data_IF_970550103057
#
_entry.id   IF_970550103057
#
_cell.length_a   1.000
_cell.length_b   1.000
_cell.length_c   1.000
_cell.angle_alpha   90.00
_cell.angle_beta   90.00
_cell.angle_gamma   90.00
#
_symmetry.space_group_name_H-M   'P 1'
#
loop_
_entity.id
_entity.type
_entity.pdbx_description
1 polymer ?
#
# COMPACT_ATOMS: atom_id res chain seq x y z
N UNK A 1 8.11 1.70 35.73
CA UNK A 1 9.16 2.17 34.63
C UNK A 1 8.88 0.99 33.70
N UNK A 2 7.94 1.70 32.28
CA UNK A 2 7.86 0.98 31.13
C UNK A 2 9.02 0.25 30.43
N UNK A 3 9.19 -1.33 30.42
CA UNK A 3 10.27 -1.74 29.85
C UNK A 3 10.62 -1.24 28.80
N UNK A 4 11.76 -0.30 28.21
CA UNK A 4 12.03 -0.37 27.13
C UNK A 4 12.29 -1.87 26.05
N UNK A 5 11.14 -1.85 25.08
CA UNK A 5 11.27 -2.88 24.34
C UNK A 5 12.32 -3.04 23.51
N UNK A 6 13.18 -4.09 23.40
CA UNK A 6 14.09 -4.51 22.69
C UNK A 6 14.11 -4.09 21.02
N UNK A 7 14.75 -3.31 20.19
CA UNK A 7 14.37 -2.89 19.14
C UNK A 7 14.62 -4.63 18.18
N UNK A 8 13.63 -4.59 17.24
CA UNK A 8 13.24 -5.99 16.32
C UNK A 8 14.56 -5.86 15.27
N UNK A 9 14.88 -6.89 15.02
CA UNK A 9 16.09 -7.18 14.25
C UNK A 9 16.14 -6.51 13.07
N UNK A 10 16.94 -6.14 12.29
CA UNK A 10 17.19 -5.92 10.71
C UNK A 10 17.52 -7.63 10.05
N UNK A 11 16.97 -7.95 9.18
CA UNK A 11 16.84 -8.88 8.14
C UNK A 11 18.07 -8.46 7.01
N UNK A 12 19.58 -8.51 6.49
CA UNK A 12 20.43 -8.09 5.47
C UNK A 12 19.97 -9.27 4.49
N UNK A 13 20.25 -8.66 3.08
CA UNK A 13 20.30 -9.46 1.88
C UNK A 13 19.56 -10.61 1.69
N UNK A 14 18.07 -10.00 2.14
CA UNK A 14 16.77 -10.99 1.58
C UNK A 14 16.12 -10.67 0.34
N UNK A 15 16.19 -12.15 -0.82
CA UNK A 15 15.25 -12.29 -1.81
C UNK A 15 14.02 -12.32 -1.23
N UNK A 16 12.99 -11.75 -2.30
CA UNK A 16 11.99 -11.90 -2.55
C UNK A 16 11.49 -12.73 -3.07
N UNK A 17 11.17 -13.90 -2.96
CA UNK A 17 10.45 -14.71 -3.54
C UNK A 17 9.12 -14.97 -3.82
N UNK A 18 7.85 -14.30 -3.28
CA UNK A 18 6.12 -14.61 -3.83
C UNK A 18 5.71 -13.91 -3.57
N UNK A 19 4.56 -13.91 -3.77
CA UNK A 19 3.54 -12.63 -3.31
C UNK A 19 2.21 -13.67 -2.25
N UNK A 20 2.67 -12.87 -1.65
CA UNK A 20 1.07 -13.22 -0.12
C UNK A 20 -0.02 -12.78 -1.07
N UNK A 21 -1.57 -12.97 -0.18
CA UNK A 21 -2.99 -12.54 -0.21
C UNK A 21 -2.51 -10.97 0.86
N UNK A 22 -2.84 -10.30 0.09
CA UNK A 22 -3.70 -8.59 0.68
C UNK A 22 -2.12 -7.58 -0.06
N UNK A 23 -1.11 -8.17 -1.14
CA UNK A 23 -0.58 -7.53 -2.19
C UNK A 23 0.55 -7.62 -0.72
N UNK A 24 0.84 -7.78 -0.34
CA UNK A 24 2.28 -8.39 0.51
C UNK A 24 3.22 -9.35 -0.04
N UNK A 25 4.54 -9.08 0.01
CA UNK A 25 5.73 -10.20 -0.62
C UNK A 25 6.03 -11.01 -0.02
N UNK A 26 6.33 -12.37 0.15
CA UNK A 26 7.19 -12.70 0.59
C UNK A 26 8.54 -13.11 0.97
N UNK A 27 9.14 -13.62 1.85
CA UNK A 27 10.60 -14.19 1.78
C UNK A 27 10.76 -15.05 2.92
N UNK A 28 11.19 -16.02 2.73
CA UNK A 28 11.60 -17.00 4.27
C UNK A 28 13.27 -16.87 4.63
N UNK A 29 13.34 -17.41 5.70
CA UNK A 29 14.61 -16.99 6.59
C UNK A 29 14.55 -17.60 8.10
N UNK A 30 15.16 -18.37 7.79
CA UNK A 30 14.93 -19.71 8.94
C UNK A 30 13.65 -20.03 9.31
N UNK A 31 13.41 -20.80 7.93
CA UNK A 31 11.83 -21.60 8.49
C UNK A 31 10.74 -20.10 9.04
N UNK A 32 11.11 -19.26 8.64
CA UNK A 32 10.13 -18.15 8.94
C UNK A 32 9.57 -17.41 8.01
N UNK A 33 8.26 -16.95 7.55
CA UNK A 33 7.81 -16.49 6.79
C UNK A 33 7.97 -15.07 7.28
N UNK A 34 8.23 -14.59 5.78
CA UNK A 34 8.55 -13.02 6.16
C UNK A 34 7.44 -11.86 5.48
N UNK A 35 6.58 -11.22 5.64
CA UNK A 35 5.63 -10.80 5.31
C UNK A 35 6.28 -9.27 4.42
N UNK A 36 6.08 -8.50 3.55
CA UNK A 36 6.91 -7.77 3.15
C UNK A 36 6.17 -6.49 2.14
N UNK A 37 5.60 -5.64 2.65
CA UNK A 37 4.47 -4.87 1.69
C UNK A 37 5.42 -4.20 0.96
N UNK A 38 4.72 -3.49 -0.62
CA UNK A 38 5.50 -2.84 -1.73
C UNK A 38 7.02 -3.40 -1.95
N UNK A 39 6.99 -4.77 -1.59
CA UNK A 39 8.15 -5.53 -2.50
C UNK A 39 7.76 -6.46 -3.64
N UNK A 40 8.91 -7.22 -4.61
CA UNK A 40 8.29 -7.79 -5.65
C UNK A 40 9.26 -8.87 -6.05
N UNK A 41 8.72 -9.88 -5.70
CA UNK A 41 9.58 -11.19 -6.50
C UNK A 41 11.04 -11.04 -7.24
N UNK A 42 11.81 -11.36 -6.87
CA UNK A 42 13.46 -11.21 -7.03
C UNK A 42 14.22 -9.55 -6.38
N UNK A 43 13.45 -9.11 -6.14
CA UNK A 43 14.08 -8.10 -5.00
C UNK A 43 15.04 -8.41 -4.52
N UNK A 44 16.14 -8.17 -4.04
CA UNK A 44 17.14 -8.00 -3.00
C UNK A 44 16.92 -7.21 -1.79
N UNK A 45 16.94 -7.26 -0.47
CA UNK A 45 16.25 -5.98 0.54
C UNK A 45 17.11 -6.36 1.82
N UNK A 46 17.26 -5.58 2.17
CA UNK A 46 17.21 -5.00 3.84
C UNK A 46 15.81 -4.95 4.65
N UNK A 47 15.56 -5.49 5.52
CA UNK A 47 14.38 -5.33 5.91
C UNK A 47 14.36 -5.11 7.73
N UNK A 48 13.47 -4.01 7.73
CA UNK A 48 13.44 -4.02 9.48
C UNK A 48 12.54 -4.54 9.97
N UNK A 49 12.51 -5.79 10.57
CA UNK A 49 11.20 -6.46 11.16
C UNK A 49 10.31 -5.48 11.95
N UNK A 50 9.18 -5.37 11.66
CA UNK A 50 8.10 -4.75 12.86
C UNK A 50 7.15 -4.92 13.78
N UNK A 51 6.99 -6.49 12.81
CA UNK A 51 6.35 -7.26 13.69
C UNK A 51 6.56 -8.62 13.97
N UNK A 52 6.64 -9.44 15.36
CA UNK A 52 7.15 -10.69 15.11
C UNK A 52 5.90 -11.72 15.63
N UNK A 53 5.91 -12.54 15.01
CA UNK A 53 4.79 -13.67 15.69
C UNK A 53 5.74 -15.06 15.82
N UNK A 54 5.15 -16.48 16.27
CA UNK A 54 5.59 -17.47 15.94
C UNK A 54 6.05 -18.06 14.93
N UNK A 55 5.37 -17.99 13.93
CA UNK A 55 5.48 -18.71 12.47
C UNK A 55 5.92 -17.51 11.45
N UNK A 56 5.84 -16.43 11.69
CA UNK A 56 5.71 -15.24 10.52
C UNK A 56 6.29 -13.87 11.49
N UNK A 57 6.95 -13.15 10.50
CA UNK A 57 6.73 -12.02 10.88
C UNK A 57 7.42 -10.61 9.90
N UNK A 58 6.26 -9.42 10.28
CA UNK A 58 6.15 -8.77 9.04
C UNK A 58 7.25 -7.36 8.97
N UNK A 59 7.47 -6.98 7.93
CA UNK A 59 8.99 -6.18 7.72
C UNK A 59 8.54 -5.16 6.78
N UNK A 60 9.49 -4.47 6.97
CA UNK A 60 9.47 -3.77 6.01
C UNK A 60 10.82 -2.72 5.09
N UNK A 61 11.07 -2.83 4.17
CA UNK A 61 12.19 -2.43 3.31
C UNK A 61 12.40 -1.41 3.76
N UNK A 62 13.83 -1.27 3.89
CA UNK A 62 14.87 -0.18 4.81
C UNK A 62 16.34 -0.02 3.46
N UNK A 63 16.60 -0.84 2.73
CA UNK A 63 17.52 -0.65 1.99
C UNK A 63 16.92 -1.48 0.56
N UNK A 64 16.95 -1.47 -0.89
CA UNK A 64 17.35 -2.22 -2.01
C UNK A 64 18.73 -2.36 -2.14
N UNK A 65 19.53 -3.56 -1.94
CA UNK A 65 20.55 -3.91 -2.46
C UNK A 65 20.15 -4.17 -4.05
N UNK A 66 19.26 -4.84 -4.74
CA UNK A 66 18.76 -5.21 -6.12
C UNK A 66 17.29 -5.08 -6.33
N UNK A 67 17.15 -4.57 -7.01
CA UNK A 67 15.66 -4.41 -7.62
C UNK A 67 15.41 -5.02 -8.67
N UNK A 68 14.15 -5.73 -8.67
CA UNK A 68 13.62 -7.32 -9.63
C UNK A 68 13.55 -6.06 -10.62
N UNK A 69 13.91 -7.08 -11.93
CA UNK A 69 13.41 -7.11 -13.43
C UNK A 69 11.96 -7.07 -13.25
N UNK A 70 10.51 -6.94 -12.35
CA UNK A 70 9.73 -7.40 -12.58
C UNK A 70 9.08 -6.18 -12.40
N UNK A 71 10.23 -5.36 -11.61
CA UNK A 71 9.06 -4.04 -11.60
C UNK A 71 9.03 -3.34 -12.52
N UNK A 72 7.86 -2.16 -12.13
CA UNK A 72 7.36 -1.11 -13.16
C UNK A 72 7.29 -0.08 -12.04
N UNK A 73 7.46 0.94 -13.01
CA UNK A 73 7.27 2.32 -12.17
C UNK A 73 5.46 2.85 -11.85
N UNK A 74 5.65 2.73 -10.55
CA UNK A 74 4.03 3.04 -10.20
C UNK A 74 3.66 4.38 -10.82
N UNK A 75 2.32 4.79 -11.19
CA UNK A 75 1.50 5.57 -12.00
C UNK A 75 1.43 6.47 -11.42
N UNK A 76 1.19 6.20 -10.11
CA UNK A 76 0.56 7.22 -8.58
C UNK A 76 1.84 7.92 -8.36
N UNK A 77 1.96 9.00 -7.92
CA UNK A 77 2.72 9.75 -7.38
C UNK A 77 2.74 9.40 -5.39
N UNK A 78 0.95 8.82 -5.26
CA UNK A 78 0.91 8.30 -3.55
C UNK A 78 1.15 7.02 -3.07
N UNK A 79 1.96 6.58 -4.39
CA UNK A 79 2.16 4.70 -4.19
C UNK A 79 3.02 4.40 -3.17
N UNK A 80 2.71 3.80 -2.34
CA UNK A 80 3.48 3.52 -0.94
C UNK A 80 3.21 4.48 -0.10
N UNK A 81 2.77 5.41 0.28
CA UNK A 81 1.72 6.56 1.20
C UNK A 81 0.27 6.11 1.61
N UNK A 82 0.05 6.39 0.13
CA UNK A 82 -1.76 5.96 0.43
C UNK A 82 -1.80 4.79 0.53
N UNK A 83 -3.00 4.57 1.65
CA UNK A 83 -3.14 3.29 1.52
C UNK A 83 -4.54 2.37 0.69
N UNK A 84 -4.63 3.25 -0.28
CA UNK A 84 -5.79 2.55 -1.24
C UNK A 84 -5.04 1.76 -2.67
N UNK A 85 -3.54 1.68 -2.58
CA UNK A 85 -3.27 0.38 -3.94
C UNK A 85 -1.77 -0.07 -3.17
N UNK A 86 -1.71 -1.30 -3.57
CA UNK A 86 -0.74 -2.26 -3.20
C UNK A 86 -0.03 -2.68 -4.27
N UNK A 87 -0.45 -2.64 -5.26
CA UNK A 87 0.70 -3.48 -6.31
C UNK A 87 1.08 -2.77 -7.54
N UNK A 88 0.87 -1.01 -7.83
CA UNK A 88 0.73 -0.31 -8.73
C UNK A 88 2.43 -0.32 -9.38
N UNK A 89 3.84 -1.20 -8.23
CA UNK A 89 4.82 -1.44 -8.74
C UNK A 89 5.30 -3.05 -9.32
N UNK A 90 4.23 -3.63 -9.97
CA UNK A 90 3.93 -5.15 -10.37
C UNK A 90 2.97 -4.57 -11.67
N UNK A 91 3.34 -4.99 -12.79
CA UNK A 91 3.40 -5.00 -13.87
C UNK A 91 1.52 -6.08 -14.16
N UNK A 92 0.51 -5.56 -14.40
CA UNK A 92 -0.46 -6.33 -14.72
C UNK A 92 -0.95 -7.50 -14.57
N UNK A 93 -0.21 -8.30 -15.77
CA UNK A 93 0.29 -9.66 -15.94
C UNK A 93 0.76 -10.77 -14.48
N UNK A 94 1.39 -9.95 -13.99
CA UNK A 94 1.89 -10.57 -12.60
C UNK A 94 1.62 -10.14 -11.59
N UNK A 95 0.31 -8.94 -11.68
CA UNK A 95 -1.10 -9.41 -10.71
C UNK A 95 -1.96 -10.39 -10.76
N UNK A 96 -2.01 -10.87 -12.04
CA UNK A 96 -3.08 -12.01 -12.44
C UNK A 96 -2.72 -13.29 -12.38
N UNK A 97 -1.47 -13.52 -12.70
CA UNK A 97 -0.82 -14.56 -11.93
C UNK A 97 -0.56 -14.77 -10.96
N UNK A 98 -0.35 -14.44 -9.98
CA UNK A 98 -0.27 -13.92 -8.48
C UNK A 98 -1.74 -14.09 -7.96
N UNK A 99 -2.78 -13.14 -8.43
CA UNK A 99 -3.73 -13.76 -7.93
C UNK A 99 -4.93 -14.78 -8.27
N UNK A 100 -4.48 -15.36 -9.51
CA UNK A 100 -5.15 -16.84 -9.88
C UNK A 100 -4.28 -17.79 -8.83
N UNK A 101 -2.79 -17.64 -8.85
CA UNK A 101 -2.24 -19.04 -8.03
C UNK A 101 -2.77 -18.69 -6.05
N UNK A 102 -2.60 -17.41 -5.52
CA UNK A 102 -3.61 -17.16 -4.45
C UNK A 102 -5.22 -18.22 -4.53
N UNK A 103 -5.70 -17.75 -5.22
CA UNK A 103 -7.35 -18.60 -5.41
C UNK A 103 -6.74 -20.43 -5.88
N UNK A 104 -5.78 -20.50 -6.80
CA UNK A 104 -5.38 -21.57 -6.48
C UNK A 104 -4.95 -22.68 -5.34
N UNK A 105 -3.93 -21.74 -4.39
CA UNK A 105 -3.58 -22.43 -3.06
C UNK A 105 -4.86 -22.81 -1.94
N UNK A 106 -5.42 -21.50 -2.41
CA UNK A 106 -6.73 -21.48 -0.94
C UNK A 106 -8.09 -21.99 -1.41
N UNK A 107 -7.81 -23.07 -2.73
CA UNK A 107 -8.91 -23.93 -2.62
C UNK A 107 -8.57 -24.90 -2.61
N UNK A 108 -6.93 -25.41 -3.23
CA UNK A 108 -6.81 -26.70 -3.03
C UNK A 108 -6.12 -27.11 -1.65
N UNK A 109 -5.14 -25.96 -1.18
CA UNK A 109 -4.26 -26.37 0.24
C UNK A 109 -4.87 -26.27 1.57
N UNK A 110 -5.92 -25.14 1.72
CA UNK A 110 -6.71 -24.54 2.40
C UNK A 110 -8.08 -25.40 2.31
N UNK A 111 -8.92 -25.06 1.59
CA UNK A 111 -10.05 -25.70 1.16
C UNK A 111 -10.18 -26.99 1.07
N UNK A 112 -8.94 -27.57 0.66
CA UNK A 112 -8.82 -29.27 0.22
C UNK A 112 -9.93 -29.45 -0.57
N UNK A 113 -10.24 -29.28 -1.42
CA UNK A 113 -10.98 -28.96 -2.42
C UNK A 113 -10.16 -29.40 -4.15
N UNK A 114 -10.74 -30.54 -4.14
CA UNK A 114 -10.65 -31.26 -6.12
C UNK A 114 -11.02 -30.77 -6.85
N UNK A 115 -10.21 -30.12 -7.36
CA UNK A 115 -10.87 -29.07 -8.46
C UNK A 115 -10.70 -29.91 -9.89
N UNK A 116 -11.64 -29.48 -10.78
CA UNK A 116 -11.79 -29.74 -12.19
C UNK A 116 -10.75 -28.74 -12.72
N UNK A 117 -11.48 -28.60 -14.55
CA UNK A 117 -10.39 -27.64 -15.06
C UNK A 117 -10.12 -26.64 -14.24
N UNK A 118 -8.71 -25.54 -13.94
CA UNK A 118 -8.76 -24.56 -13.42
C UNK A 118 -8.36 -23.39 -14.26
N UNK A 119 -9.24 -22.32 -15.35
CA UNK A 119 -9.57 -21.84 -16.00
C UNK A 119 -8.25 -20.80 -16.03
N UNK A 120 -7.54 -20.03 -17.02
CA UNK A 120 -6.91 -18.92 -16.72
C UNK A 120 -7.67 -17.49 -15.98
N UNK A 121 -7.61 -17.12 -14.91
CA UNK A 121 -8.04 -16.00 -14.42
C UNK A 121 -8.06 -14.89 -15.76
N UNK A 122 -9.65 -13.95 -15.56
CA UNK A 122 -10.54 -13.25 -16.80
C UNK A 122 -9.45 -11.76 -16.38
N UNK A 123 -8.58 -11.00 -17.14
CA UNK A 123 -7.92 -9.63 -17.10
C UNK A 123 -9.27 -8.64 -16.78
N UNK A 124 -9.16 -7.50 -16.71
CA UNK A 124 -9.70 -6.38 -16.71
C UNK A 124 -9.19 -5.63 -17.90
N UNK A 125 -10.29 -5.07 -18.95
CA UNK A 125 -10.02 -4.29 -19.89
C UNK A 125 -9.08 -2.72 -19.58
N UNK A 126 -9.78 -2.48 -18.24
CA UNK A 126 -9.18 -1.38 -17.81
C UNK A 126 -8.62 -1.44 -16.68
N UNK A 127 -7.73 -0.83 -16.51
CA UNK A 127 -6.21 -1.46 -15.09
C UNK A 127 -6.39 0.24 -14.93
N UNK A 128 -7.04 1.15 -15.21
CA UNK A 128 -7.41 3.08 -14.02
C UNK A 128 -8.16 2.95 -14.79
N UNK A 129 -9.05 3.99 -13.85
CA UNK A 129 -10.09 4.88 -14.15
C UNK A 129 -11.29 3.87 -14.39
N UNK A 130 -11.40 2.67 -13.42
CA UNK A 130 -12.38 1.90 -13.68
C UNK A 130 -13.24 2.20 -12.50
N UNK A 131 -12.65 2.69 -11.75
CA UNK A 131 -14.02 3.39 -10.36
C UNK A 131 -14.69 4.07 -10.54
N UNK A 132 -16.23 3.66 -10.14
CA UNK A 132 -17.12 4.72 -10.38
C UNK A 132 -17.73 5.14 -8.69
N UNK A 133 -16.97 4.58 -7.67
CA UNK A 133 -17.07 5.36 -6.14
C UNK A 133 -16.08 5.26 -5.76
N UNK A 134 -15.65 6.14 -4.66
CA UNK A 134 -14.08 6.33 -4.24
C UNK A 134 -14.97 7.39 -2.75
N UNK A 135 -14.38 7.16 -2.23
CA UNK A 135 -14.53 7.62 -0.32
C UNK A 135 -13.71 8.31 -0.13
N UNK A 136 -13.54 9.41 -0.26
CA UNK A 136 -12.57 10.78 0.35
C UNK A 136 -12.78 10.85 1.07
N UNK A 137 -11.82 10.47 3.16
CA UNK A 137 -11.88 11.39 4.41
C UNK A 137 -11.86 12.78 4.09
N UNK A 138 -11.91 13.21 4.84
CA UNK A 138 -11.81 14.92 5.60
C UNK A 138 -12.04 15.42 6.94
N UNK A 139 -10.37 15.80 7.18
CA UNK A 139 -10.15 15.91 8.15
C UNK A 139 -9.23 17.22 8.11
N UNK A 140 -8.59 17.54 9.68
CA UNK A 140 -8.20 19.19 10.20
C UNK A 140 -7.04 17.78 10.48
N UNK A 141 -6.24 16.98 10.36
CA UNK A 141 -4.53 16.88 10.36
C UNK A 141 -4.25 15.70 9.20
N UNK A 142 -3.74 16.47 8.25
CA UNK A 142 -2.81 16.34 6.85
C UNK A 142 -2.26 15.40 7.66
N UNK A 143 -1.39 14.22 6.86
CA UNK A 143 -0.20 13.65 6.90
C UNK A 143 0.63 14.24 6.09
N UNK A 144 1.64 14.83 7.05
CA UNK A 144 3.15 15.12 5.95
C UNK A 144 3.73 14.19 5.48
N UNK A 145 4.13 13.88 4.38
CA UNK A 145 5.48 12.88 3.84
C UNK A 145 6.77 12.71 4.69
N UNK A 146 7.22 11.79 4.32
CA UNK A 146 8.87 11.51 4.77
C UNK A 146 9.77 13.12 4.29
N UNK A 147 9.41 13.20 3.25
CA UNK A 147 9.86 14.32 1.97
C UNK A 147 9.84 15.64 2.99
N UNK A 148 8.51 16.04 3.31
CA UNK A 148 7.93 17.35 3.57
C UNK A 148 8.52 17.45 4.91
N UNK A 149 8.63 16.04 6.08
CA UNK A 149 9.03 16.36 7.31
C UNK A 149 10.65 15.97 7.16
N UNK A 150 11.23 15.84 6.07
CA UNK A 150 12.62 16.05 6.16
C UNK A 150 13.22 17.73 5.57
N UNK A 151 12.41 18.17 5.01
CA UNK A 151 12.30 19.85 4.38
C UNK A 151 12.00 20.26 5.11
N UNK A 152 11.28 20.26 6.36
CA UNK A 152 10.92 20.98 7.32
C UNK A 152 9.78 21.78 6.93
N UNK A 153 8.71 21.06 5.76
CA UNK A 153 8.03 22.12 5.38
C UNK A 153 6.53 21.97 6.68
N UNK A 154 6.10 23.31 6.83
CA UNK A 154 5.05 23.73 7.83
C UNK A 154 3.65 24.38 6.84
N UNK A 155 3.32 24.00 7.65
CA UNK A 155 1.50 24.06 6.36
C UNK A 155 1.15 25.15 7.41
N UNK A 156 0.21 26.24 6.99
CA UNK A 156 -0.43 27.42 8.13
C UNK A 156 -1.97 26.25 8.39
N UNK A 157 -2.54 25.48 7.17
CA UNK A 157 -3.94 24.94 7.11
C UNK A 157 -3.41 23.31 7.08
N UNK A 158 -4.03 22.62 8.23
CA UNK A 158 -3.48 21.00 8.10
C UNK A 158 -4.83 20.39 7.84
N UNK A 159 -5.64 21.07 6.92
CA UNK A 159 -7.06 20.27 6.74
C UNK A 159 -6.71 19.37 5.52
N UNK A 160 -6.92 18.59 5.23
CA UNK A 160 -7.02 17.39 4.13
C UNK A 160 -7.88 16.77 3.30
N UNK A 161 -7.94 16.75 2.30
CA UNK A 161 -8.88 15.67 1.82
C UNK A 161 -8.31 14.65 0.93
N UNK A 162 -8.62 13.71 1.21
CA UNK A 162 -7.84 12.57 0.28
C UNK A 162 -8.11 10.99 1.24
N UNK A 163 -7.11 10.82 1.17
CA UNK A 163 -7.28 8.92 1.70
C UNK A 163 -6.51 8.92 2.99
N UNK A 164 -6.89 8.15 3.82
CA UNK A 164 -6.18 7.63 5.09
C UNK A 164 -4.89 6.69 4.92
N UNK A 165 -3.73 7.01 5.39
CA UNK A 165 -3.00 5.92 5.44
C UNK A 165 -2.73 5.29 6.09
N UNK A 166 -2.02 4.07 5.54
CA UNK A 166 -2.34 2.74 6.75
C UNK A 166 -1.73 2.70 8.32
N UNK A 167 -2.42 2.41 8.98
CA UNK A 167 -1.90 2.45 10.25
C UNK A 167 -2.80 3.65 11.17
N UNK A 168 -3.29 5.11 10.30
CA UNK A 168 -3.32 5.95 10.97
C UNK A 168 -4.56 6.26 10.65
N UNK A 169 -5.78 5.95 11.52
CA UNK A 169 -7.65 6.54 10.90
C UNK A 169 -7.72 8.13 10.84
N UNK A 170 -7.03 8.60 11.38
CA UNK A 170 -7.13 9.85 11.86
C UNK A 170 -6.44 10.59 11.25
N UNK A 171 -5.30 10.49 10.01
CA UNK A 171 -4.96 11.42 9.43
C UNK A 171 -5.20 11.03 8.10
N UNK A 172 -5.07 12.10 6.84
CA UNK A 172 -5.33 12.43 5.58
C UNK A 172 -3.74 12.57 4.80
N UNK A 173 -3.71 11.68 4.06
CA UNK A 173 -3.30 12.17 2.53
C UNK A 173 -3.53 13.07 1.72
N UNK A 174 -3.06 14.28 1.71
CA UNK A 174 -4.19 14.96 0.65
C UNK A 174 -3.49 14.52 -0.64
N UNK A 175 -5.16 14.26 -1.57
CA UNK A 175 -4.48 14.04 -2.98
C UNK A 175 -5.12 14.66 -4.25
N UNK A 176 -4.27 15.14 -5.21
CA UNK A 176 -4.51 15.71 -6.38
C UNK A 176 -5.19 14.98 -7.46
N UNK A 177 -4.54 13.70 -7.55
CA UNK A 177 -4.75 13.17 -8.77
C UNK A 177 -4.97 11.58 -8.26
N UNK A 178 -6.40 11.07 -8.61
CA UNK A 178 -6.12 9.31 -8.19
C UNK A 178 -6.67 8.27 -9.52
N UNK A 179 -6.28 7.57 -9.46
CA UNK A 179 -5.74 7.58 -11.30
C UNK A 179 -6.96 6.18 -11.12
N UNK A 180 -7.29 6.08 -9.72
CA UNK A 180 -8.68 4.84 -10.23
C UNK A 180 -9.85 5.38 -10.63
N UNK A 181 -10.41 6.48 -10.49
CA UNK A 181 -11.10 7.62 -10.72
C UNK A 181 -10.91 8.58 -12.43
N UNK A 182 -11.94 8.88 -12.98
CA UNK A 182 -11.02 9.15 -14.11
C UNK A 182 -11.48 11.05 -13.99
N UNK A 183 -10.97 11.87 -14.83
CA UNK A 183 -10.79 13.30 -14.72
C UNK A 183 -11.37 13.87 -13.94
N UNK A 184 -12.95 13.35 -14.39
CA UNK A 184 -13.71 14.96 -14.30
C UNK A 184 -14.34 14.32 -12.82
N UNK A 185 -14.18 12.97 -12.17
CA UNK A 185 -14.40 12.70 -10.72
C UNK A 185 -12.90 13.73 -9.80
N UNK A 186 -11.97 13.63 -9.90
CA UNK A 186 -10.80 14.26 -9.53
C UNK A 186 -11.09 15.83 -9.48
N UNK A 187 -11.36 16.56 -10.76
CA UNK A 187 -11.73 17.69 -11.02
C UNK A 187 -12.86 18.13 -10.04
N UNK A 188 -13.92 17.44 -9.94
CA UNK A 188 -15.15 17.62 -8.88
C UNK A 188 -14.45 17.60 -7.55
N UNK A 189 -13.89 16.81 -6.91
CA UNK A 189 -13.25 16.70 -5.75
C UNK A 189 -12.49 17.65 -5.46
N UNK A 190 -11.43 18.30 -6.07
CA UNK A 190 -10.29 19.41 -5.79
C UNK A 190 -11.57 20.40 -6.07
N UNK A 191 -12.33 20.49 -7.08
CA UNK A 191 -13.32 21.93 -6.40
C UNK A 191 -13.64 21.86 -5.44
N UNK A 192 -14.22 20.72 -4.58
CA UNK A 192 -14.80 20.77 -3.15
C UNK A 192 -14.01 21.20 -2.18
N UNK A 193 -13.02 20.59 -2.17
CA UNK A 193 -11.52 21.10 -1.74
C UNK A 193 -11.17 22.51 -2.18
N UNK A 194 -11.10 23.05 -2.91
CA UNK A 194 -10.79 24.73 -3.32
C UNK A 194 -12.02 25.47 -2.58
N UNK A 195 -12.69 25.10 -2.83
CA UNK A 195 -14.09 25.66 -2.41
C UNK A 195 -14.28 25.89 -0.99
N UNK A 196 -14.05 24.95 0.20
CA UNK A 196 -13.91 24.70 1.30
C UNK A 196 -12.46 24.83 1.79
N UNK A 197 -11.66 25.38 1.72
CA UNK A 197 -10.77 26.30 1.71
C UNK A 197 -10.82 27.90 1.39
N UNK A 198 -11.05 28.05 0.79
CA UNK A 198 -11.11 29.32 0.01
C UNK A 198 -12.68 29.56 1.10
N UNK A 199 -13.30 29.74 1.91
CA UNK A 199 -14.54 29.85 2.30
C UNK A 199 -14.19 29.45 3.52
N UNK A 200 -13.06 28.83 4.46
CA UNK A 200 -12.85 28.72 5.74
C UNK A 200 -13.25 27.78 6.34
N UNK A 201 -13.86 26.71 5.62
CA UNK A 201 -14.71 25.56 6.39
C UNK A 201 -14.14 24.73 6.97
N UNK A 202 -14.71 24.20 8.59
CA UNK A 202 -14.05 23.88 9.41
C UNK A 202 -13.98 21.94 8.86
N UNK A 203 -13.11 21.83 9.38
CA UNK A 203 -12.88 20.19 8.68
C UNK A 203 -13.21 19.88 10.13
N UNK A 204 -13.07 18.11 9.89
CA UNK A 204 -13.79 17.64 11.61
C UNK A 204 -12.58 16.97 11.81
N UNK A 205 -12.27 16.97 13.43
CA UNK A 205 -11.40 16.48 14.29
C UNK A 205 -11.68 14.73 14.50
N UNK A 206 -10.83 14.21 13.56
CA UNK A 206 -11.55 12.08 14.05
C UNK A 206 -11.23 11.95 15.33
N UNK A 207 -10.60 12.84 16.41
CA UNK A 207 -10.38 12.29 18.02
C UNK A 207 -11.20 12.63 18.62
N UNK A 208 -11.92 14.24 18.32
CA UNK A 208 -13.07 14.92 19.09
C UNK A 208 -12.62 16.34 19.50
#
# INVERSE_FOLDING_TARGET
MARKKKPLPILENITIEDIAAEGKSLARVNDMVVFVPFAVPGDVVDLQVRKKKHHYCEAEVIRFIKKSEKRTEPMCQHFGVCGGCKWQNLPYEEQLKAKQKQVHDQLTRIGKVELPEFRPIMGSVKTREYRNKLEFGCCNKRWLTREEVAAGTVYDNMNGIGFHITGAFDKILPIEKCWLMDDLHNRIRNSIRDYAFENGMKFFDLRG
#
